data_IF_196146878537
#
_entry.id   IF_196146878537
#
_cell.length_a   1.000
_cell.length_b   1.000
_cell.length_c   1.000
_cell.angle_alpha   90.00
_cell.angle_beta   90.00
_cell.angle_gamma   90.00
#
_symmetry.space_group_name_H-M   'P 1'
#
loop_
_entity.id
_entity.type
_entity.pdbx_description
1 polymer ?
2 non-polymer ?
3 non-polymer ?
4 non-polymer ?
5 water ?
#
# COMPACT_ATOMS: atom_id res chain seq x y z
N UNK A 1 0.67 4.27 17.10
CA UNK A 1 -0.78 4.59 17.17
C UNK A 1 -1.25 5.16 15.86
N UNK A 2 -2.41 4.76 15.36
CA UNK A 2 -3.01 5.48 14.24
C UNK A 2 -4.03 6.45 14.77
N UNK A 3 -4.09 7.55 14.05
CA UNK A 3 -4.86 8.68 14.52
C UNK A 3 -5.81 9.28 13.49
N UNK A 4 -5.71 8.86 12.21
CA UNK A 4 -6.49 9.53 11.16
C UNK A 4 -7.57 8.61 10.59
N UNK A 5 -8.77 9.17 10.44
CA UNK A 5 -9.79 8.57 9.62
C UNK A 5 -9.69 9.17 8.24
N UNK A 6 -8.91 8.51 7.39
CA UNK A 6 -8.71 9.04 6.05
C UNK A 6 -9.99 8.99 5.23
N UNK A 7 -10.22 10.04 4.47
CA UNK A 7 -11.44 10.14 3.66
C UNK A 7 -11.15 9.64 2.27
N UNK A 8 -11.99 8.73 1.78
CA UNK A 8 -11.81 8.21 0.44
C UNK A 8 -12.16 9.27 -0.60
N UNK A 9 -11.56 9.09 -1.75
CA UNK A 9 -11.89 9.97 -2.91
C UNK A 9 -13.38 9.97 -3.22
N UNK A 10 -13.95 11.17 -3.37
CA UNK A 10 -15.33 11.30 -3.86
C UNK A 10 -15.36 10.73 -5.28
N UNK A 11 -16.30 9.84 -5.53
CA UNK A 11 -16.44 9.29 -6.86
C UNK A 11 -15.32 8.34 -7.24
N UNK A 12 -14.63 7.73 -6.25
CA UNK A 12 -13.58 6.74 -6.52
C UNK A 12 -14.05 5.69 -7.52
N UNK A 13 -13.18 5.42 -8.50
CA UNK A 13 -13.42 4.45 -9.57
C UNK A 13 -12.68 3.16 -9.20
N UNK A 14 -13.39 2.23 -8.56
CA UNK A 14 -12.78 1.00 -8.02
C UNK A 14 -12.26 0.10 -9.12
N UNK A 15 -12.98 -0.01 -10.25
CA UNK A 15 -12.50 -0.91 -11.30
C UNK A 15 -11.22 -0.42 -11.93
N UNK A 16 -11.03 0.89 -12.05
CA UNK A 16 -9.80 1.42 -12.61
C UNK A 16 -8.61 1.19 -11.67
N UNK A 17 -8.84 1.36 -10.39
CA UNK A 17 -7.74 1.23 -9.42
C UNK A 17 -7.35 -0.27 -9.29
N UNK A 18 -8.39 -1.09 -9.14
CA UNK A 18 -8.26 -2.54 -8.99
C UNK A 18 -8.30 -3.24 -10.33
N UNK A 19 -7.41 -2.87 -11.26
CA UNK A 19 -7.41 -3.38 -12.61
C UNK A 19 -6.45 -4.50 -12.87
N UNK A 20 -5.71 -4.90 -11.80
CA UNK A 20 -4.74 -5.97 -11.94
C UNK A 20 -3.32 -5.48 -12.16
N UNK A 21 -3.13 -4.17 -12.30
CA UNK A 21 -1.81 -3.64 -12.62
C UNK A 21 -1.06 -3.28 -11.32
N UNK A 22 0.19 -2.84 -11.54
CA UNK A 22 1.07 -2.47 -10.46
C UNK A 22 1.08 -0.97 -10.15
N UNK A 23 1.15 -0.63 -8.89
CA UNK A 23 1.36 0.74 -8.40
C UNK A 23 2.70 0.75 -7.63
N UNK A 24 3.52 1.72 -7.95
CA UNK A 24 4.81 1.88 -7.23
C UNK A 24 4.65 3.01 -6.22
N UNK A 25 5.23 2.82 -5.02
CA UNK A 25 5.29 3.92 -4.06
C UNK A 25 6.46 4.84 -4.45
N UNK A 26 6.17 6.11 -4.75
CA UNK A 26 7.21 7.07 -5.07
C UNK A 26 7.56 7.95 -3.88
N UNK A 27 6.66 8.09 -2.92
CA UNK A 27 6.92 8.97 -1.76
C UNK A 27 6.03 8.48 -0.63
N UNK A 28 6.52 8.62 0.60
CA UNK A 28 5.71 8.19 1.73
C UNK A 28 5.91 9.13 2.93
N UNK A 29 4.94 9.11 3.83
CA UNK A 29 5.00 9.91 5.05
C UNK A 29 4.35 9.11 6.15
N UNK A 30 5.10 8.81 7.22
CA UNK A 30 4.50 8.23 8.38
C UNK A 30 4.38 9.32 9.45
N UNK A 31 3.17 9.47 9.99
CA UNK A 31 3.00 10.47 11.05
C UNK A 31 3.81 10.18 12.31
N UNK A 32 4.19 8.91 12.47
CA UNK A 32 5.22 8.47 13.46
C UNK A 32 6.43 8.10 12.60
N UNK A 33 7.31 9.07 12.28
CA UNK A 33 8.34 8.83 11.26
C UNK A 33 9.35 7.75 11.65
N UNK A 34 9.59 7.58 12.95
CA UNK A 34 10.53 6.54 13.38
C UNK A 34 9.99 5.10 13.18
N UNK A 35 8.72 4.93 12.83
CA UNK A 35 8.19 3.59 12.62
C UNK A 35 8.69 2.93 11.37
N UNK A 36 9.15 3.72 10.40
CA UNK A 36 9.65 3.18 9.13
C UNK A 36 11.02 3.80 8.81
N UNK A 37 11.84 3.07 8.03
CA UNK A 37 13.15 3.60 7.68
C UNK A 37 13.10 4.89 6.89
N UNK A 38 14.25 5.56 6.82
CA UNK A 38 14.40 6.77 6.02
C UNK A 38 14.58 6.48 4.53
N UNK A 39 14.96 5.23 4.22
CA UNK A 39 15.13 4.81 2.83
C UNK A 39 14.33 3.54 2.67
N UNK A 40 13.47 3.49 1.67
CA UNK A 40 12.68 2.27 1.51
C UNK A 40 12.18 2.15 0.08
N UNK A 41 11.79 0.92 -0.32
CA UNK A 41 11.20 0.55 -1.67
C UNK A 41 9.89 -0.23 -1.40
N UNK A 42 8.79 0.10 -2.08
CA UNK A 42 7.55 -0.65 -1.92
C UNK A 42 6.71 -0.45 -3.17
N UNK A 43 5.94 -1.51 -3.43
CA UNK A 43 5.01 -1.53 -4.57
C UNK A 43 3.89 -2.47 -4.25
N UNK A 44 2.83 -2.40 -5.05
CA UNK A 44 1.69 -3.27 -4.86
C UNK A 44 0.93 -3.45 -6.15
N UNK A 45 0.29 -4.61 -6.30
CA UNK A 45 -0.67 -4.83 -7.38
C UNK A 45 -2.03 -4.91 -6.71
N UNK A 46 -3.07 -4.48 -7.44
CA UNK A 46 -4.44 -4.42 -6.91
C UNK A 46 -5.34 -4.87 -8.01
N UNK A 47 -6.23 -5.80 -7.72
CA UNK A 47 -7.11 -6.30 -8.75
C UNK A 47 -8.14 -7.25 -8.18
N UNK A 48 -9.10 -7.64 -9.01
CA UNK A 48 -10.06 -8.70 -8.66
C UNK A 48 -9.59 -9.98 -9.32
N UNK A 49 -9.52 -11.06 -8.52
CA UNK A 49 -9.07 -12.37 -9.01
C UNK A 49 -10.19 -13.36 -8.68
N UNK A 50 -10.81 -13.92 -9.70
CA UNK A 50 -11.91 -14.87 -9.55
C UNK A 50 -12.94 -14.31 -8.55
N UNK A 51 -13.34 -13.07 -8.76
CA UNK A 51 -14.41 -12.45 -8.01
C UNK A 51 -13.96 -11.80 -6.70
N UNK A 52 -12.71 -12.06 -6.28
CA UNK A 52 -12.23 -11.63 -4.95
C UNK A 52 -11.35 -10.39 -5.08
N UNK A 53 -11.57 -9.38 -4.24
CA UNK A 53 -10.76 -8.15 -4.24
C UNK A 53 -9.45 -8.42 -3.55
N UNK A 54 -8.34 -8.19 -4.26
CA UNK A 54 -6.99 -8.57 -3.79
C UNK A 54 -5.98 -7.48 -3.91
N UNK A 55 -4.99 -7.47 -3.00
CA UNK A 55 -3.75 -6.68 -3.17
C UNK A 55 -2.58 -7.57 -2.88
N UNK A 56 -1.53 -7.44 -3.70
CA UNK A 56 -0.25 -8.11 -3.47
C UNK A 56 0.73 -7.00 -3.17
N UNK A 57 1.55 -7.19 -2.12
CA UNK A 57 2.49 -6.15 -1.65
C UNK A 57 3.90 -6.66 -1.78
N UNK A 58 4.80 -5.71 -1.98
CA UNK A 58 6.23 -5.92 -1.97
C UNK A 58 6.86 -4.80 -1.17
N UNK A 59 7.74 -5.20 -0.23
CA UNK A 59 8.56 -4.29 0.59
C UNK A 59 10.02 -4.68 0.46
N UNK A 60 10.88 -3.67 0.39
CA UNK A 60 12.33 -3.93 0.29
C UNK A 60 13.04 -2.77 0.97
N UNK A 61 13.89 -3.10 1.96
CA UNK A 61 14.74 -2.11 2.60
C UNK A 61 16.06 -2.13 1.83
N UNK A 62 16.36 -1.04 1.11
CA UNK A 62 17.50 -1.03 0.19
C UNK A 62 18.86 -1.05 0.92
N UNK A 63 18.88 -0.77 2.22
CA UNK A 63 20.14 -0.86 3.01
C UNK A 63 20.31 -2.22 3.64
N UNK A 64 19.26 -2.75 4.29
CA UNK A 64 19.39 -4.02 4.95
C UNK A 64 19.17 -5.22 4.05
N UNK A 65 18.52 -4.99 2.90
CA UNK A 65 18.05 -6.03 1.97
C UNK A 65 16.87 -6.84 2.49
N UNK A 66 16.29 -6.45 3.61
CA UNK A 66 15.10 -7.16 4.07
C UNK A 66 14.03 -7.03 2.99
N UNK A 67 13.41 -8.17 2.65
CA UNK A 67 12.48 -8.31 1.51
C UNK A 67 11.32 -9.12 1.97
N UNK A 68 10.10 -8.70 1.62
CA UNK A 68 8.97 -9.58 1.86
C UNK A 68 7.82 -9.20 0.96
N UNK A 69 7.07 -10.22 0.61
CA UNK A 69 5.82 -10.11 -0.17
C UNK A 69 4.65 -10.50 0.72
N UNK A 70 3.48 -9.96 0.38
CA UNK A 70 2.24 -10.33 1.05
C UNK A 70 1.12 -10.41 0.05
N UNK A 71 0.20 -11.33 0.33
CA UNK A 71 -1.06 -11.43 -0.41
C UNK A 71 -2.16 -10.96 0.54
N UNK A 72 -3.07 -10.12 0.06
CA UNK A 72 -4.12 -9.58 0.91
C UNK A 72 -5.46 -9.78 0.25
N UNK A 73 -6.43 -10.14 1.10
CA UNK A 73 -7.82 -10.16 0.67
C UNK A 73 -8.49 -8.95 1.28
N UNK A 74 -9.18 -8.14 0.46
CA UNK A 74 -9.76 -6.92 1.00
C UNK A 74 -11.25 -7.06 1.20
N UNK A 75 -11.71 -6.60 2.35
CA UNK A 75 -13.13 -6.46 2.62
C UNK A 75 -13.48 -4.99 2.51
N UNK A 76 -14.70 -4.73 2.08
CA UNK A 76 -15.15 -3.37 1.83
C UNK A 76 -15.79 -2.82 3.08
N UNK A 77 -15.33 -1.64 3.51
CA UNK A 77 -15.99 -0.86 4.54
C UNK A 77 -16.89 0.21 3.93
N UNK A 78 -16.43 0.79 2.84
CA UNK A 78 -17.18 1.82 2.09
C UNK A 78 -16.41 2.04 0.83
N UNK A 79 -16.97 2.73 -0.15
CA UNK A 79 -16.24 2.81 -1.39
C UNK A 79 -14.89 3.52 -1.15
N UNK A 80 -13.82 2.88 -1.57
CA UNK A 80 -12.46 3.35 -1.39
C UNK A 80 -11.83 3.10 -0.01
N UNK A 81 -12.51 2.44 0.91
CA UNK A 81 -11.95 2.15 2.24
C UNK A 81 -12.17 0.69 2.55
N UNK A 82 -11.05 0.04 2.88
CA UNK A 82 -10.97 -1.43 2.97
C UNK A 82 -10.25 -1.88 4.23
N UNK A 83 -10.57 -3.10 4.65
CA UNK A 83 -9.79 -3.78 5.70
C UNK A 83 -9.22 -5.02 5.05
N UNK A 84 -7.91 -5.19 5.19
CA UNK A 84 -7.15 -6.20 4.48
C UNK A 84 -6.50 -7.16 5.45
N UNK A 85 -6.73 -8.45 5.17
CA UNK A 85 -5.84 -9.37 5.80
C UNK A 85 -4.54 -9.36 5.09
N UNK A 86 -3.60 -10.02 5.77
CA UNK A 86 -2.37 -10.36 5.04
C UNK A 86 -1.77 -11.74 5.36
N UNK A 87 -1.23 -12.37 4.32
CA UNK A 87 -0.36 -13.51 4.56
C UNK A 87 0.95 -13.17 3.90
N UNK A 88 2.02 -13.48 4.63
CA UNK A 88 3.36 -13.30 4.10
C UNK A 88 3.68 -14.50 3.23
N UNK A 89 4.16 -14.23 2.02
CA UNK A 89 4.41 -15.26 1.04
C UNK A 89 5.77 -15.05 0.43
N UNK A 90 6.31 -16.12 -0.15
CA UNK A 90 7.42 -15.89 -1.04
C UNK A 90 6.88 -15.32 -2.39
N UNK A 91 7.79 -15.02 -3.29
CA UNK A 91 7.37 -14.33 -4.52
C UNK A 91 6.43 -15.19 -5.38
N UNK A 92 6.45 -16.49 -5.15
CA UNK A 92 5.59 -17.43 -5.89
C UNK A 92 4.27 -17.72 -5.19
N UNK A 93 4.01 -17.07 -4.05
CA UNK A 93 2.74 -17.25 -3.39
C UNK A 93 2.72 -18.34 -2.33
N UNK A 94 3.87 -18.97 -2.05
CA UNK A 94 3.90 -19.98 -1.01
C UNK A 94 3.84 -19.30 0.35
N UNK A 95 2.98 -19.81 1.22
CA UNK A 95 2.73 -19.15 2.49
C UNK A 95 3.88 -19.34 3.47
N UNK A 96 4.37 -18.21 3.98
CA UNK A 96 5.36 -18.16 5.07
C UNK A 96 4.78 -17.87 6.42
N UNK A 97 3.76 -16.99 6.42
CA UNK A 97 3.06 -16.68 7.64
C UNK A 97 1.60 -16.57 7.21
N UNK A 98 0.77 -17.46 7.75
CA UNK A 98 -0.64 -17.53 7.36
C UNK A 98 -1.43 -16.29 7.80
N UNK A 99 -2.58 -16.06 7.16
CA UNK A 99 -3.53 -15.10 7.67
C UNK A 99 -3.78 -15.38 9.16
N UNK A 100 -3.92 -14.31 9.97
CA UNK A 100 -4.40 -14.40 11.36
C UNK A 100 -5.24 -13.15 11.69
N UNK A 101 -6.22 -13.31 12.59
CA UNK A 101 -7.18 -12.25 12.87
C UNK A 101 -6.55 -10.92 13.14
N UNK A 102 -5.50 -11.01 13.93
CA UNK A 102 -4.82 -9.84 14.47
C UNK A 102 -3.89 -9.06 13.54
N UNK A 103 -3.56 -9.65 12.38
CA UNK A 103 -2.69 -9.10 11.33
C UNK A 103 -3.57 -8.55 10.23
N UNK A 104 -3.74 -7.23 10.20
CA UNK A 104 -4.58 -6.62 9.15
C UNK A 104 -4.09 -5.19 8.94
N UNK A 105 -4.48 -4.63 7.79
CA UNK A 105 -4.30 -3.19 7.61
C UNK A 105 -5.55 -2.58 7.06
N UNK A 106 -5.78 -1.33 7.43
CA UNK A 106 -6.82 -0.55 6.70
C UNK A 106 -6.14 0.10 5.51
N UNK A 107 -6.95 0.35 4.48
CA UNK A 107 -6.43 0.88 3.26
C UNK A 107 -7.47 1.82 2.67
N UNK A 108 -7.11 3.11 2.54
CA UNK A 108 -8.03 4.15 2.01
C UNK A 108 -7.42 4.82 0.81
N UNK A 109 -8.17 4.82 -0.29
CA UNK A 109 -7.73 5.53 -1.49
C UNK A 109 -8.29 6.92 -1.44
N UNK A 110 -7.39 7.84 -1.08
CA UNK A 110 -7.71 9.26 -0.88
C UNK A 110 -7.83 10.04 -2.21
N UNK A 111 -7.12 9.60 -3.23
CA UNK A 111 -7.13 10.23 -4.54
C UNK A 111 -6.66 9.17 -5.51
N UNK A 112 -7.27 9.08 -6.70
CA UNK A 112 -6.67 8.24 -7.73
C UNK A 112 -7.09 8.78 -9.08
N UNK A 113 -6.22 8.58 -10.05
CA UNK A 113 -6.57 8.73 -11.46
C UNK A 113 -5.90 7.59 -12.16
N UNK A 114 -5.83 7.64 -13.48
CA UNK A 114 -5.31 6.46 -14.17
C UNK A 114 -3.87 6.16 -13.88
N UNK A 115 -3.11 7.18 -13.50
CA UNK A 115 -1.66 7.05 -13.39
C UNK A 115 -1.08 7.36 -11.98
N UNK A 116 -1.86 7.91 -11.07
CA UNK A 116 -1.32 8.32 -9.75
C UNK A 116 -2.41 8.09 -8.71
N UNK A 117 -1.92 8.02 -7.46
CA UNK A 117 -2.87 7.86 -6.36
C UNK A 117 -2.24 8.33 -5.07
N UNK A 118 -3.08 8.62 -4.08
CA UNK A 118 -2.67 8.91 -2.72
C UNK A 118 -3.48 7.97 -1.83
N UNK A 119 -2.77 7.14 -1.03
CA UNK A 119 -3.44 6.24 -0.11
C UNK A 119 -2.99 6.53 1.32
N UNK A 120 -3.79 6.03 2.24
CA UNK A 120 -3.48 5.94 3.65
C UNK A 120 -3.62 4.48 4.08
N UNK A 121 -2.71 4.03 4.94
CA UNK A 121 -2.81 2.74 5.56
C UNK A 121 -2.49 2.85 7.04
N UNK A 122 -3.15 2.02 7.82
CA UNK A 122 -2.80 1.79 9.22
C UNK A 122 -2.58 0.28 9.35
N UNK A 123 -1.34 -0.12 9.56
CA UNK A 123 -0.96 -1.53 9.71
C UNK A 123 -1.04 -1.95 11.16
N UNK A 124 -1.70 -3.07 11.41
CA UNK A 124 -1.77 -3.70 12.72
C UNK A 124 -1.13 -5.09 12.62
N UNK A 125 -0.17 -5.40 13.50
CA UNK A 125 0.34 -6.78 13.64
C UNK A 125 0.16 -7.09 15.11
N UNK A 126 -0.98 -7.70 15.44
CA UNK A 126 -1.38 -7.89 16.83
C UNK A 126 -1.62 -6.54 17.48
N UNK A 127 -1.01 -6.35 18.64
CA UNK A 127 -1.19 -5.14 19.39
C UNK A 127 -0.31 -3.97 18.91
N UNK A 128 0.56 -4.20 17.93
CA UNK A 128 1.38 -3.10 17.43
C UNK A 128 0.81 -2.55 16.16
N UNK A 129 1.05 -1.27 15.93
CA UNK A 129 0.76 -0.69 14.64
C UNK A 129 1.95 0.11 14.12
N UNK A 130 1.90 0.45 12.83
CA UNK A 130 2.98 1.14 12.20
C UNK A 130 2.66 2.59 11.91
N UNK A 131 1.69 3.14 12.65
CA UNK A 131 1.35 4.53 12.49
C UNK A 131 0.54 4.87 11.24
N UNK A 132 0.07 6.13 11.17
CA UNK A 132 -0.58 6.55 9.91
C UNK A 132 0.43 6.68 8.82
N UNK A 133 0.30 5.87 7.76
CA UNK A 133 1.28 5.89 6.70
C UNK A 133 0.56 6.34 5.42
N UNK A 134 1.02 7.44 4.83
CA UNK A 134 0.51 7.92 3.57
C UNK A 134 1.52 7.56 2.50
N UNK A 135 1.01 7.22 1.32
CA UNK A 135 1.88 6.89 0.21
C UNK A 135 1.33 7.50 -1.09
N UNK A 136 2.22 8.16 -1.82
CA UNK A 136 1.94 8.57 -3.20
C UNK A 136 2.40 7.47 -4.11
N UNK A 137 1.48 7.08 -5.01
CA UNK A 137 1.67 5.95 -5.94
C UNK A 137 1.70 6.49 -7.37
N UNK A 138 2.41 5.78 -8.21
CA UNK A 138 2.35 6.06 -9.64
C UNK A 138 2.40 4.72 -10.39
N UNK A 139 1.78 4.70 -11.58
CA UNK A 139 1.94 3.55 -12.49
C UNK A 139 3.35 3.44 -13.06
N UNK A 140 4.08 4.56 -13.12
CA UNK A 140 5.43 4.61 -13.66
C UNK A 140 6.35 4.76 -12.46
N UNK A 141 7.23 3.78 -12.29
CA UNK A 141 8.09 3.78 -11.11
C UNK A 141 8.98 5.00 -11.00
N UNK A 142 9.20 5.68 -12.11
CA UNK A 142 10.10 6.83 -12.11
C UNK A 142 9.43 8.20 -12.14
N UNK A 143 8.10 8.22 -12.09
CA UNK A 143 7.40 9.47 -12.22
C UNK A 143 7.55 10.38 -11.00
N UNK A 144 7.92 11.64 -11.23
CA UNK A 144 7.80 12.68 -10.22
C UNK A 144 6.33 12.95 -9.95
N UNK A 145 5.99 13.26 -8.70
CA UNK A 145 4.61 13.53 -8.37
C UNK A 145 4.14 14.78 -9.10
N UNK A 146 3.04 14.61 -9.83
CA UNK A 146 2.42 15.71 -10.57
C UNK A 146 1.46 16.53 -9.75
N UNK A 147 0.89 17.49 -10.44
CA UNK A 147 -0.02 18.40 -9.78
C UNK A 147 -1.29 17.78 -9.23
N UNK A 148 -1.88 16.79 -9.88
CA UNK A 148 -3.14 16.23 -9.38
C UNK A 148 -2.86 15.62 -8.01
N UNK A 149 -1.82 14.79 -7.92
CA UNK A 149 -1.60 14.10 -6.64
C UNK A 149 -1.05 15.06 -5.59
N UNK A 150 -0.16 15.99 -5.96
CA UNK A 150 0.32 16.96 -4.96
C UNK A 150 -0.82 17.81 -4.41
N UNK A 151 -1.75 18.21 -5.27
CA UNK A 151 -2.90 18.96 -4.78
C UNK A 151 -3.73 18.10 -3.81
N UNK A 152 -3.88 16.81 -4.13
CA UNK A 152 -4.56 15.93 -3.21
C UNK A 152 -3.87 15.83 -1.85
N UNK A 153 -2.54 15.81 -1.84
CA UNK A 153 -1.79 15.81 -0.58
C UNK A 153 -2.16 17.09 0.19
N UNK A 154 -2.17 18.23 -0.50
CA UNK A 154 -2.55 19.50 0.17
C UNK A 154 -4.00 19.50 0.64
N UNK A 155 -4.88 18.85 -0.12
CA UNK A 155 -6.28 18.78 0.26
C UNK A 155 -6.54 17.90 1.49
N UNK A 156 -5.60 16.99 1.75
CA UNK A 156 -5.62 16.15 2.96
C UNK A 156 -4.95 16.89 4.13
N UNK A 157 -4.62 18.18 3.93
CA UNK A 157 -3.94 19.01 4.94
C UNK A 157 -2.58 18.42 5.34
N UNK A 158 -1.89 17.90 4.32
CA UNK A 158 -0.50 17.45 4.44
C UNK A 158 0.35 18.31 3.52
N UNK A 159 1.65 18.14 3.62
CA UNK A 159 2.58 18.90 2.81
C UNK A 159 3.46 17.93 2.10
N UNK A 160 3.41 17.96 0.78
CA UNK A 160 4.18 17.01 -0.01
C UNK A 160 5.68 17.14 0.24
N UNK A 161 6.11 18.36 0.53
CA UNK A 161 7.50 18.65 0.89
C UNK A 161 8.04 17.81 2.05
N UNK A 162 7.14 17.29 2.86
CA UNK A 162 7.55 16.50 4.03
C UNK A 162 7.65 15.00 3.72
N UNK A 163 7.10 14.57 2.58
CA UNK A 163 7.15 13.16 2.21
C UNK A 163 8.58 12.79 1.85
N UNK A 164 8.93 11.54 2.13
CA UNK A 164 10.24 11.01 1.80
C UNK A 164 10.15 10.24 0.48
N UNK A 165 10.97 10.61 -0.49
CA UNK A 165 11.01 9.97 -1.79
C UNK A 165 11.69 8.61 -1.75
N UNK A 166 11.21 7.69 -2.58
CA UNK A 166 11.89 6.41 -2.73
C UNK A 166 12.86 6.40 -3.91
N UNK A 167 13.01 7.51 -4.62
CA UNK A 167 13.65 7.52 -5.94
C UNK A 167 15.15 7.33 -5.94
N UNK A 168 15.80 7.60 -4.82
CA UNK A 168 17.27 7.51 -4.82
C UNK A 168 17.79 6.19 -4.28
N UNK A 169 16.97 5.16 -4.32
CA UNK A 169 17.34 3.90 -3.66
C UNK A 169 17.64 2.74 -4.61
N UNK A 170 17.74 3.02 -5.91
CA UNK A 170 17.95 1.99 -6.94
C UNK A 170 16.92 0.83 -6.87
N UNK A 171 15.70 1.18 -6.45
CA UNK A 171 14.62 0.21 -6.32
C UNK A 171 14.35 -0.49 -7.63
N UNK A 172 14.30 -1.84 -7.55
CA UNK A 172 13.98 -2.71 -8.68
C UNK A 172 12.91 -3.75 -8.28
N UNK A 173 11.89 -3.86 -9.13
CA UNK A 173 10.68 -4.55 -8.77
C UNK A 173 10.41 -5.71 -9.72
N UNK A 174 9.85 -6.79 -9.16
CA UNK A 174 9.43 -7.93 -9.93
C UNK A 174 7.91 -7.77 -10.19
N UNK A 175 7.60 -7.08 -11.30
CA UNK A 175 6.18 -6.86 -11.68
C UNK A 175 5.42 -8.14 -11.90
N UNK A 176 6.08 -9.12 -12.50
CA UNK A 176 5.46 -10.40 -12.78
C UNK A 176 5.02 -11.07 -11.52
N UNK A 177 5.86 -11.08 -10.48
CA UNK A 177 5.43 -11.72 -9.25
C UNK A 177 4.29 -10.96 -8.57
N UNK A 178 4.30 -9.62 -8.60
CA UNK A 178 3.17 -8.89 -8.04
C UNK A 178 1.85 -9.21 -8.75
N UNK A 179 1.87 -9.24 -10.08
CA UNK A 179 0.65 -9.56 -10.81
C UNK A 179 0.19 -10.99 -10.51
N UNK A 180 1.12 -11.94 -10.51
CA UNK A 180 0.69 -13.31 -10.28
C UNK A 180 0.16 -13.50 -8.86
N UNK A 181 0.78 -12.82 -7.90
CA UNK A 181 0.38 -12.98 -6.51
C UNK A 181 -1.05 -12.60 -6.27
N UNK A 182 -1.66 -11.77 -7.15
CA UNK A 182 -3.09 -11.47 -6.99
C UNK A 182 -3.95 -12.71 -6.98
N UNK A 183 -3.49 -13.78 -7.64
CA UNK A 183 -4.31 -14.98 -7.75
C UNK A 183 -4.14 -15.92 -6.57
N UNK A 184 -3.19 -15.62 -5.67
CA UNK A 184 -2.68 -16.59 -4.67
C UNK A 184 -3.29 -16.43 -3.32
#
# INVERSE_FOLDING_TARGET
ACTKNAIAQTGFNKDKYFNGDVWYVTDYLDLEPDDVPKRYCAALAAGTASGKLKEALYHYDPKTQDTFYDVSELQVESLGKYTANFKKVDKNGNVKVAVTAGNYYTFTVMYADDSSALIHTCLHKGNKDLGDLYAVLNRNKDAAAGDKVKSAVSAATLEFSKFISTKENNCAYDNDSLKSLLTK
#
